data_IF_723613662335
#
_entry.id   IF_723613662335
#
_cell.length_a   1.000
_cell.length_b   1.000
_cell.length_c   1.000
_cell.angle_alpha   90.00
_cell.angle_beta   90.00
_cell.angle_gamma   90.00
#
_symmetry.space_group_name_H-M   'P 1'
#
loop_
_entity.id
_entity.type
_entity.pdbx_description
1 polymer ?
#
# COMPACT_ATOMS: atom_id res chain seq x y z
N UNK A 1 25.87 9.58 -14.43
CA UNK A 1 25.03 9.80 -13.02
C UNK A 1 23.63 9.77 -13.20
N UNK A 2 22.71 9.53 -12.56
CA UNK A 2 21.27 9.19 -12.66
C UNK A 2 20.65 10.18 -11.46
N UNK A 3 19.94 11.11 -12.10
CA UNK A 3 19.10 11.72 -11.06
C UNK A 3 18.16 11.02 -10.46
N UNK A 4 17.77 11.46 -9.43
CA UNK A 4 16.89 10.58 -8.52
C UNK A 4 15.90 11.46 -7.50
N UNK A 5 14.44 11.10 -6.77
CA UNK A 5 13.87 12.20 -5.86
C UNK A 5 13.94 10.84 -4.91
N UNK A 6 13.92 11.11 -3.68
CA UNK A 6 13.45 10.15 -2.55
C UNK A 6 12.18 10.55 -1.98
N UNK A 7 11.21 9.54 -2.07
CA UNK A 7 10.29 9.65 -1.45
C UNK A 7 9.43 8.88 -0.81
N UNK A 8 8.25 8.97 -0.03
CA UNK A 8 7.64 7.81 0.58
C UNK A 8 5.91 7.85 0.47
N UNK A 9 4.98 6.91 1.22
CA UNK A 9 3.89 7.30 1.11
C UNK A 9 3.62 6.85 2.54
N UNK A 10 3.22 7.43 3.69
CA UNK A 10 3.30 6.93 5.10
C UNK A 10 4.76 5.84 5.65
N UNK A 11 5.63 5.83 5.53
CA UNK A 11 7.15 5.48 5.49
C UNK A 11 7.22 4.23 4.47
N UNK A 12 6.73 3.73 3.20
CA UNK A 12 6.90 2.97 2.51
C UNK A 12 7.71 3.64 1.43
N UNK A 13 9.22 3.54 1.34
CA UNK A 13 10.03 4.58 0.71
C UNK A 13 10.78 4.11 -0.12
N UNK A 14 10.37 4.98 -1.15
CA UNK A 14 11.02 4.14 -3.03
C UNK A 14 11.95 5.57 -3.35
N UNK A 15 13.07 4.98 -4.65
CA UNK A 15 13.51 5.60 -5.39
C UNK A 15 13.07 6.17 -6.73
N UNK A 16 12.65 7.84 -6.82
CA UNK A 16 12.57 7.61 -8.03
C UNK A 16 12.97 8.40 -8.99
N UNK A 17 12.65 7.71 -10.47
CA UNK A 17 13.51 8.44 -11.51
C UNK A 17 12.24 9.06 -12.61
N UNK A 18 12.89 10.26 -12.96
CA UNK A 18 12.11 11.41 -13.78
C UNK A 18 12.72 10.47 -15.02
N UNK A 19 11.81 9.16 -15.94
CA UNK A 19 12.48 8.91 -17.15
C UNK A 19 11.59 9.35 -18.33
N UNK A 20 10.60 10.45 -17.68
CA UNK A 20 9.92 11.24 -19.07
C UNK A 20 11.13 12.27 -19.55
N UNK A 21 11.82 12.64 -18.40
CA UNK A 21 13.10 13.72 -18.95
C UNK A 21 15.08 13.13 -19.20
N UNK A 22 14.36 12.05 -18.88
CA UNK A 22 16.12 11.58 -18.40
C UNK A 22 15.70 10.09 -19.04
N UNK A 23 17.07 9.68 -19.44
CA UNK A 23 16.62 8.50 -20.03
C UNK A 23 17.27 7.33 -18.99
N UNK A 24 16.30 6.14 -19.46
CA UNK A 24 16.48 5.09 -18.47
C UNK A 24 17.47 4.51 -17.70
N UNK A 25 17.99 3.67 -16.66
CA UNK A 25 19.45 2.89 -16.56
C UNK A 25 19.01 1.39 -17.82
N UNK A 26 20.24 1.41 -18.26
CA UNK A 26 20.55 0.43 -19.39
C UNK A 26 20.20 -0.87 -18.06
N UNK A 27 20.65 -1.47 -17.15
CA UNK A 27 19.79 -2.56 -16.29
C UNK A 27 19.25 -2.31 -15.33
N UNK A 28 17.80 -1.72 -15.38
CA UNK A 28 17.01 -1.24 -13.87
C UNK A 28 17.09 -2.08 -12.89
N UNK A 29 17.01 -3.43 -12.82
CA UNK A 29 17.25 -4.31 -12.07
C UNK A 29 17.89 -4.52 -11.19
N UNK A 30 19.37 -4.21 -11.55
CA UNK A 30 20.76 -4.55 -11.06
C UNK A 30 21.13 -3.16 -10.47
N UNK A 31 20.51 -2.06 -11.07
CA UNK A 31 19.86 -0.80 -10.46
C UNK A 31 19.07 -0.30 -9.66
N UNK A 32 17.77 -1.46 -9.31
CA UNK A 32 17.48 -1.63 -8.27
C UNK A 32 17.73 -1.92 -7.20
N UNK A 33 18.40 -3.60 -7.30
CA UNK A 33 19.29 -3.99 -5.66
C UNK A 33 20.33 -2.97 -5.81
N UNK A 34 21.11 -1.93 -6.34
CA UNK A 34 22.16 -1.55 -5.82
C UNK A 34 21.55 0.25 -4.86
N UNK A 35 20.48 0.40 -5.91
CA UNK A 35 20.30 1.73 -5.13
C UNK A 35 19.29 1.76 -3.92
N UNK A 36 18.65 0.64 -3.33
CA UNK A 36 17.39 0.38 -2.69
C UNK A 36 18.37 -0.47 -1.36
N UNK A 37 20.00 -0.52 -1.69
CA UNK A 37 20.86 -1.01 -0.23
C UNK A 37 20.69 0.33 0.39
N UNK A 38 20.47 0.14 1.72
CA UNK A 38 20.60 1.09 3.08
C UNK A 38 21.86 1.00 3.30
N UNK A 39 22.93 0.66 3.36
CA UNK A 39 24.24 0.51 3.47
C UNK A 39 24.85 1.37 2.33
N UNK A 40 25.05 0.91 1.45
CA UNK A 40 25.83 1.05 0.57
C UNK A 40 25.32 2.05 -0.97
N UNK A 41 23.92 2.05 -1.20
CA UNK A 41 23.21 2.90 -1.80
C UNK A 41 22.64 3.69 -1.54
N UNK A 42 21.45 4.43 -2.03
CA UNK A 42 20.46 5.36 -1.21
C UNK A 42 19.72 5.44 -0.25
N UNK A 43 19.38 3.83 -0.33
CA UNK A 43 18.59 2.94 0.68
C UNK A 43 16.88 3.59 0.33
N UNK A 44 15.79 2.00 -0.39
CA UNK A 44 14.68 2.27 -0.16
C UNK A 44 14.28 0.85 -0.21
N UNK A 45 12.55 0.71 -0.34
CA UNK A 45 12.01 -0.17 -0.51
C UNK A 45 12.35 -0.84 -2.17
N UNK A 46 12.92 0.05 -2.93
CA UNK A 46 12.83 -0.46 -4.17
C UNK A 46 12.65 1.08 -5.46
N UNK A 47 12.75 0.66 -6.43
CA UNK A 47 12.70 1.77 -7.34
C UNK A 47 11.70 1.72 -8.42
N UNK A 48 11.10 3.44 -8.54
CA UNK A 48 9.87 3.56 -9.58
C UNK A 48 10.33 4.70 -10.62
N UNK A 49 9.80 3.70 -11.62
CA UNK A 49 10.29 4.85 -13.09
C UNK A 49 8.82 5.53 -13.42
N UNK A 50 8.97 6.74 -13.59
CA UNK A 50 7.78 7.89 -13.97
C UNK A 50 8.18 7.62 -15.43
N UNK A 51 7.40 7.32 -16.42
CA UNK A 51 7.66 7.45 -18.01
C UNK A 51 6.56 7.80 -18.58
N UNK A 52 6.36 8.13 -19.60
CA UNK A 52 5.46 8.66 -20.47
C UNK A 52 4.60 7.35 -21.03
N UNK A 53 3.60 7.79 -21.00
CA UNK A 53 2.29 7.41 -21.56
C UNK A 53 1.56 7.88 -22.98
N UNK A 54 0.65 6.69 -23.75
CA UNK A 54 0.50 6.75 -24.60
C UNK A 54 -1.01 6.65 -24.99
N UNK A 55 -1.32 6.18 -23.21
CA UNK A 55 -2.90 5.65 -22.82
C UNK A 55 -3.26 6.75 -21.16
N UNK A 56 -2.35 6.94 -20.94
CA UNK A 56 -2.17 8.09 -19.48
C UNK A 56 -1.94 8.85 -19.72
N UNK A 57 -1.47 9.87 -18.19
CA UNK A 57 -1.21 11.04 -18.03
C UNK A 57 0.63 10.45 -18.16
N UNK A 58 0.58 9.31 -17.75
CA UNK A 58 2.11 8.87 -17.31
C UNK A 58 1.89 7.97 -16.69
N UNK A 59 3.10 6.36 -16.99
CA UNK A 59 3.15 5.59 -16.64
C UNK A 59 4.40 5.00 -15.45
N UNK A 60 3.56 4.39 -14.52
CA UNK A 60 4.17 3.86 -13.54
C UNK A 60 4.75 2.52 -13.96
N UNK A 61 6.45 2.53 -13.43
CA UNK A 61 7.10 0.74 -13.31
C UNK A 61 7.77 1.09 -11.55
N UNK A 62 7.82 -0.26 -11.57
CA UNK A 62 8.21 -0.33 -10.17
C UNK A 62 9.09 -1.20 -9.92
N UNK A 63 10.11 -1.28 -9.03
CA UNK A 63 11.39 -2.75 -8.89
C UNK A 63 11.47 -2.49 -7.89
N UNK A 64 11.11 -4.08 -6.91
CA UNK A 64 11.60 -3.97 -5.09
C UNK A 64 12.99 -4.17 -4.84
N UNK A 65 13.64 -4.22 -4.32
CA UNK A 65 14.97 -3.97 -3.58
C UNK A 65 15.71 -5.33 -3.91
N UNK A 66 15.14 -6.18 -4.69
CA UNK A 66 15.59 -7.88 -5.09
C UNK A 66 15.73 -7.42 -6.12
N UNK A 67 15.66 -6.58 -7.05
CA UNK A 67 15.47 -6.14 -8.66
C UNK A 67 13.83 -6.93 -9.15
N UNK A 68 12.97 -7.14 -8.35
CA UNK A 68 12.11 -7.68 -9.11
C UNK A 68 10.65 -6.97 -9.49
N UNK A 69 9.97 -6.59 -10.61
CA UNK A 69 9.56 -5.90 -10.84
C UNK A 69 8.14 -6.35 -10.28
N UNK A 70 7.37 -4.79 -9.61
CA UNK A 70 6.24 -5.17 -9.09
C UNK A 70 5.11 -4.94 -9.60
N UNK A 71 3.94 -5.16 -9.64
CA UNK A 71 2.85 -5.05 -11.10
C UNK A 71 2.27 -3.23 -10.06
N UNK A 72 1.87 -2.82 -8.88
CA UNK A 72 1.54 -1.62 -8.89
C UNK A 72 1.92 -1.15 -7.42
N UNK A 73 1.89 -0.77 -6.08
CA UNK A 73 2.16 -0.04 -5.42
C UNK A 73 1.26 1.25 -4.79
N UNK A 74 0.27 0.83 -3.89
CA UNK A 74 -0.73 2.71 -3.66
C UNK A 74 0.10 3.41 -2.95
N UNK A 75 0.85 3.11 -2.33
CA UNK A 75 1.79 4.13 -1.37
C UNK A 75 2.91 5.27 -2.68
N UNK A 76 3.29 4.00 -3.64
CA UNK A 76 3.96 5.03 -4.47
C UNK A 76 3.52 5.11 -5.30
N UNK A 77 2.23 5.13 -5.90
CA UNK A 77 1.49 5.85 -7.12
C UNK A 77 0.81 6.95 -6.48
N UNK A 78 0.72 7.12 -5.02
CA UNK A 78 0.50 8.65 -4.48
C UNK A 78 1.78 9.31 -4.91
N UNK A 79 2.92 8.96 -4.91
CA UNK A 79 4.07 9.61 -4.87
C UNK A 79 4.40 10.16 -5.84
N UNK A 80 4.10 9.19 -7.52
CA UNK A 80 4.25 9.53 -8.92
C UNK A 80 2.96 10.59 -9.36
N UNK A 81 2.13 10.50 -8.81
CA UNK A 81 0.74 11.55 -8.67
C UNK A 81 1.25 13.03 -8.75
N UNK A 82 1.92 13.29 -7.22
CA UNK A 82 2.32 14.61 -6.26
C UNK A 82 3.37 14.98 -7.49
N UNK A 83 4.29 14.11 -7.92
CA UNK A 83 5.69 14.87 -8.67
C UNK A 83 5.47 14.73 -9.72
N UNK A 84 4.24 14.35 -10.86
CA UNK A 84 4.14 14.38 -11.97
C UNK A 84 3.11 16.05 -12.30
N UNK A 85 2.24 15.91 -11.37
CA UNK A 85 1.17 17.41 -10.91
C UNK A 85 2.55 18.35 -10.79
N UNK A 86 3.20 18.42 -10.01
CA UNK A 86 4.10 19.71 -9.37
C UNK A 86 5.16 19.79 -10.30
N UNK A 87 5.90 18.58 -11.10
CA UNK A 87 6.66 19.12 -12.26
C UNK A 87 5.95 19.32 -13.63
N UNK A 88 5.52 18.74 -13.56
CA UNK A 88 4.86 18.70 -15.53
C UNK A 88 3.36 19.72 -15.39
N UNK A 89 2.51 19.62 -14.21
CA UNK A 89 1.27 20.15 -14.48
C UNK A 89 0.74 21.83 -13.95
N UNK A 90 1.25 21.90 -13.02
CA UNK A 90 1.90 23.07 -12.21
C UNK A 90 2.50 23.96 -12.98
N UNK A 91 3.68 23.61 -13.79
CA UNK A 91 4.60 24.40 -14.45
C UNK A 91 4.07 24.86 -16.03
N UNK A 92 3.06 24.05 -16.05
CA UNK A 92 1.81 24.82 -17.69
C UNK A 92 0.66 25.71 -17.27
N UNK A 93 0.11 25.55 -15.60
CA UNK A 93 -0.79 26.26 -15.48
C UNK A 93 -0.07 27.78 -15.58
N UNK A 94 0.88 27.84 -14.98
CA UNK A 94 1.80 29.29 -14.72
C UNK A 94 1.78 30.00 -15.76
N UNK A 95 1.93 29.08 -17.11
CA UNK A 95 2.07 29.94 -18.30
C UNK A 95 0.95 30.42 -19.02
N UNK A 96 -0.14 29.73 -18.12
CA UNK A 96 -1.69 30.32 -18.65
C UNK A 96 -1.95 31.56 -17.60
N UNK A 97 -1.90 31.79 -16.57
CA UNK A 97 -2.49 32.29 -16.00
C UNK A 97 -2.55 33.61 -15.37
N UNK A 98 -3.16 34.55 -16.63
CA UNK A 98 -3.33 35.72 -16.30
C UNK A 98 -5.17 35.76 -15.87
N UNK A 99 -5.36 35.22 -14.93
CA UNK A 99 -6.49 35.16 -13.95
C UNK A 99 -7.20 34.94 -12.50
N UNK A 100 -6.98 36.29 -12.01
CA UNK A 100 -7.86 35.84 -10.63
C UNK A 100 -7.21 34.82 -9.54
N UNK A 101 -6.58 36.22 -8.83
CA UNK A 101 -6.38 35.89 -7.33
C UNK A 101 -7.85 35.47 -6.94
N UNK A 102 -8.14 34.18 -6.25
CA UNK A 102 -9.15 33.82 -5.80
C UNK A 102 -8.40 33.18 -5.00
N UNK A 103 -8.17 33.39 -3.29
CA UNK A 103 -7.37 33.41 -2.16
C UNK A 103 -8.20 31.59 -1.64
N UNK A 104 -7.64 30.73 -1.27
CA UNK A 104 -8.41 29.75 -0.69
C UNK A 104 -9.05 28.55 -1.29
N UNK A 105 -9.53 28.60 -2.65
CA UNK A 105 -9.51 27.27 -3.44
C UNK A 105 -8.89 25.54 -3.17
N UNK A 106 -9.47 24.79 -2.33
CA UNK A 106 -8.97 23.22 -2.26
C UNK A 106 -9.51 22.89 -3.61
N UNK A 107 -8.56 22.57 -4.07
CA UNK A 107 -8.94 21.91 -5.73
C UNK A 107 -8.41 21.06 -6.16
N UNK A 108 -9.09 19.75 -7.04
CA UNK A 108 -8.91 18.39 -6.93
C UNK A 108 -8.43 18.55 -8.41
N UNK A 109 -7.68 17.74 -8.22
CA UNK A 109 -7.23 17.48 -9.90
C UNK A 109 -7.20 16.44 -10.23
N UNK A 110 -7.43 15.39 -10.98
CA UNK A 110 -7.67 14.55 -11.59
C UNK A 110 -6.96 14.06 -12.42
N UNK A 111 -5.98 13.03 -12.43
CA UNK A 111 -4.64 12.41 -12.96
C UNK A 111 -4.58 10.70 -13.10
N UNK A 112 -4.54 9.94 -14.39
CA UNK A 112 -4.36 9.09 -14.95
C UNK A 112 -2.79 8.57 -14.89
N UNK A 113 -2.83 7.26 -14.18
CA UNK A 113 -1.66 6.42 -14.34
C UNK A 113 -1.83 5.17 -14.97
N UNK A 114 -0.71 4.75 -15.95
CA UNK A 114 -0.52 3.46 -15.98
C UNK A 114 0.47 2.60 -15.75
N UNK A 115 -0.32 1.39 -15.15
CA UNK A 115 0.55 0.65 -14.48
C UNK A 115 0.45 -1.06 -15.21
N UNK A 116 1.40 -2.36 -14.58
CA UNK A 116 1.34 -3.39 -15.20
C UNK A 116 -0.33 -3.88 -13.74
N UNK A 117 -1.08 -3.55 -13.42
CA UNK A 117 -2.64 -3.73 -12.87
C UNK A 117 -3.29 -2.70 -13.40
N UNK A 118 -3.01 -1.81 -14.75
CA UNK A 118 -4.04 -1.42 -15.65
C UNK A 118 -4.22 0.01 -14.85
N UNK A 119 -4.59 0.93 -15.81
CA UNK A 119 -5.07 2.19 -15.73
C UNK A 119 -5.61 2.76 -14.25
N UNK A 120 -4.88 3.64 -13.69
CA UNK A 120 -5.23 3.57 -11.79
C UNK A 120 -5.39 5.74 -12.10
N UNK A 121 -6.53 5.68 -11.81
CA UNK A 121 -7.45 6.90 -11.33
C UNK A 121 -6.71 7.57 -9.77
N UNK A 122 -6.25 8.83 -10.26
CA UNK A 122 -5.79 9.63 -8.41
C UNK A 122 -6.62 10.82 -8.89
N UNK A 123 -7.30 11.17 -7.54
CA UNK A 123 -7.70 12.54 -7.34
C UNK A 123 -6.52 13.06 -6.40
N UNK A 124 -5.75 14.16 -6.92
CA UNK A 124 -4.85 14.81 -5.92
C UNK A 124 -5.59 16.16 -5.14
N UNK A 125 -5.20 16.32 -4.14
CA UNK A 125 -5.85 17.49 -3.14
C UNK A 125 -4.94 18.29 -2.67
N UNK A 126 -5.25 19.73 -3.42
CA UNK A 126 -4.43 21.03 -3.40
C UNK A 126 -5.01 21.79 -2.72
N UNK A 127 -3.50 21.98 -1.85
CA UNK A 127 -3.81 23.44 -1.55
C UNK A 127 -2.71 24.64 -1.43
N UNK A 128 -3.07 25.40 -1.69
CA UNK A 128 -2.54 26.63 -2.65
C UNK A 128 -1.28 26.13 -3.21
N UNK A 129 -1.50 25.10 -4.32
CA UNK A 129 -1.06 24.23 -5.71
C UNK A 129 0.17 23.53 -5.45
N UNK A 130 -0.58 23.32 -4.01
CA UNK A 130 1.06 21.96 -3.35
C UNK A 130 0.15 20.58 -3.09
N UNK A 131 0.27 19.62 -3.40
CA UNK A 131 -0.41 18.48 -3.27
C UNK A 131 -0.04 17.78 -1.80
N UNK A 132 -1.31 17.89 -1.10
CA UNK A 132 -1.46 17.48 0.66
C UNK A 132 -1.47 16.13 0.47
N UNK A 133 -2.91 15.80 0.06
CA UNK A 133 -2.94 13.89 -0.17
C UNK A 133 -3.36 13.57 -1.83
N UNK A 134 -3.29 12.47 -1.81
CA UNK A 134 -3.75 11.42 -2.74
C UNK A 134 -4.88 10.81 -3.20
N UNK A 135 -5.47 10.34 -3.34
CA UNK A 135 -6.92 9.55 -3.57
C UNK A 135 -6.59 8.64 -4.66
N UNK A 136 -6.35 7.52 -4.01
CA UNK A 136 -6.14 6.61 -5.43
C UNK A 136 -7.51 5.69 -5.34
N UNK A 137 -8.17 5.06 -6.93
CA UNK A 137 -9.14 4.25 -7.14
C UNK A 137 -8.44 2.83 -6.81
N UNK A 138 -8.63 1.82 -5.80
CA UNK A 138 -7.90 1.08 -5.86
C UNK A 138 -8.72 -0.50 -6.60
N UNK A 139 -10.23 -0.29 -7.02
CA UNK A 139 -10.28 -1.11 -8.03
C UNK A 139 -11.32 -1.97 -6.77
N UNK A 140 -12.06 -2.90 -7.11
CA UNK A 140 -12.83 -3.93 -6.51
C UNK A 140 -12.57 -4.69 -5.69
N UNK A 141 -13.11 -5.21 -4.81
CA UNK A 141 -12.22 -6.29 -3.49
C UNK A 141 -12.57 -7.71 -4.12
N UNK A 142 -12.16 -8.75 -4.21
CA UNK A 142 -12.57 -10.09 -3.94
C UNK A 142 -12.64 -10.84 -2.97
N UNK A 143 -14.05 -11.56 -2.74
CA UNK A 143 -13.70 -12.14 -1.53
C UNK A 143 -13.97 -13.90 -2.15
N UNK A 144 -13.39 -14.15 -3.76
CA UNK A 144 -14.00 -15.31 -4.12
C UNK A 144 -12.89 -16.18 -3.46
N UNK A 145 -12.87 -17.49 -3.09
CA UNK A 145 -11.64 -18.13 -2.91
C UNK A 145 -10.53 -18.21 -3.96
N UNK A 146 -10.82 -18.46 -4.64
CA UNK A 146 -9.92 -18.47 -6.09
C UNK A 146 -9.27 -17.20 -6.54
N UNK A 147 -9.54 -16.11 -6.12
CA UNK A 147 -8.80 -14.86 -6.37
C UNK A 147 -7.85 -14.27 -4.64
N UNK A 148 -8.16 -14.86 -3.88
CA UNK A 148 -7.67 -14.77 -2.90
C UNK A 148 -6.54 -15.64 -2.91
N UNK A 149 -6.54 -16.85 -3.55
CA UNK A 149 -6.25 -18.39 -3.57
C UNK A 149 -5.61 -18.61 -2.33
N UNK A 150 -7.25 -19.20 -1.61
CA UNK A 150 -7.40 -20.00 0.17
C UNK A 150 -8.04 -21.32 -0.46
N UNK A 151 -7.63 -22.23 0.17
CA UNK A 151 -8.26 -23.52 0.43
C UNK A 151 -9.63 -23.27 0.72
N UNK A 152 -10.20 -22.88 0.49
CA UNK A 152 -11.96 -22.92 0.85
C UNK A 152 -13.01 -23.41 0.22
N UNK A 153 -13.90 -24.02 -0.10
CA UNK A 153 -15.47 -23.80 -0.99
C UNK A 153 -16.11 -22.52 -0.92
N UNK A 154 -15.65 -22.01 0.02
CA UNK A 154 -16.93 -20.61 0.43
C UNK A 154 -16.33 -19.85 0.26
N UNK A 155 -16.55 -18.20 0.17
CA UNK A 155 -15.70 -17.16 0.95
C UNK A 155 -15.34 -17.34 2.40
N UNK A 156 -14.15 -16.66 2.92
CA UNK A 156 -13.91 -17.11 4.37
C UNK A 156 -14.34 -15.88 4.74
N UNK A 157 -15.38 -16.01 5.67
CA UNK A 157 -16.03 -14.32 5.89
C UNK A 157 -16.52 -14.96 7.49
N UNK A 158 -15.93 -14.50 8.48
CA UNK A 158 -16.33 -14.47 9.75
C UNK A 158 -15.86 -16.12 10.37
N UNK A 159 -15.11 -16.69 10.09
CA UNK A 159 -14.41 -17.38 10.47
C UNK A 159 -13.60 -18.27 11.38
N UNK A 160 -13.11 -19.00 11.93
CA UNK A 160 -12.15 -19.15 13.17
C UNK A 160 -10.95 -20.10 12.06
N UNK A 161 -9.74 -19.26 12.34
CA UNK A 161 -8.64 -19.52 12.11
C UNK A 161 -7.52 -19.78 13.30
N UNK A 162 -6.64 -21.27 13.02
CA UNK A 162 -6.08 -21.06 14.29
C UNK A 162 -4.66 -21.47 13.75
N UNK A 163 -3.92 -21.48 14.32
CA UNK A 163 -2.11 -21.55 14.37
C UNK A 163 -1.92 -22.49 15.61
N UNK A 164 -0.83 -23.77 15.48
CA UNK A 164 0.02 -24.12 16.85
C UNK A 164 1.21 -23.17 16.45
N UNK A 165 1.22 -22.94 18.31
CA UNK A 165 2.53 -22.49 18.73
C UNK A 165 3.41 -23.49 19.69
N UNK A 166 4.78 -23.51 19.54
CA UNK A 166 5.67 -23.97 20.50
C UNK A 166 5.45 -23.18 21.57
N UNK A 167 5.40 -23.40 22.65
CA UNK A 167 5.49 -22.54 23.98
C UNK A 167 6.61 -22.83 24.42
N UNK A 168 7.76 -22.02 24.16
CA UNK A 168 9.28 -22.59 24.33
C UNK A 168 9.40 -22.48 26.09
N UNK A 169 8.40 -22.06 26.54
CA UNK A 169 8.54 -21.53 28.35
C UNK A 169 8.59 -22.85 29.36
N UNK A 170 8.60 -23.91 28.29
CA UNK A 170 8.41 -25.82 29.73
C UNK A 170 8.70 -26.52 28.51
N UNK A 171 9.75 -26.79 28.65
CA UNK A 171 11.04 -27.80 27.80
C UNK A 171 10.45 -29.29 28.06
N UNK A 172 8.83 -29.30 28.42
CA UNK A 172 7.94 -30.89 28.16
C UNK A 172 7.61 -31.03 26.37
N UNK A 173 7.92 -31.69 25.86
CA UNK A 173 7.25 -32.39 24.36
C UNK A 173 6.00 -32.13 24.21
N UNK A 174 5.15 -32.12 24.93
CA UNK A 174 3.54 -32.12 24.92
C UNK A 174 3.05 -30.45 24.64
N UNK A 175 3.88 -28.98 25.21
CA UNK A 175 3.26 -27.90 24.85
C UNK A 175 2.93 -27.00 23.62
N UNK A 176 2.10 -27.83 22.93
CA UNK A 176 1.47 -27.11 22.04
C UNK A 176 0.42 -25.63 22.24
N UNK A 177 1.06 -24.48 22.40
CA UNK A 177 -0.43 -24.10 22.26
C UNK A 177 -0.77 -23.19 21.00
N UNK A 178 -2.07 -22.94 20.89
CA UNK A 178 -2.87 -23.22 19.86
C UNK A 178 -3.53 -21.24 20.08
N UNK A 179 -3.31 -20.86 18.70
CA UNK A 179 -3.81 -19.52 18.96
C UNK A 179 -4.96 -19.17 17.83
N UNK A 180 -6.07 -19.20 18.32
CA UNK A 180 -7.11 -19.18 17.78
C UNK A 180 -7.53 -17.24 17.44
N UNK A 181 -8.02 -17.21 16.24
CA UNK A 181 -8.54 -16.15 15.97
C UNK A 181 -10.50 -16.29 15.40
N UNK A 182 -10.56 -15.66 16.14
CA UNK A 182 -12.45 -15.72 15.62
C UNK A 182 -12.58 -14.43 14.45
N UNK A 183 -13.67 -14.74 13.77
CA UNK A 183 -13.90 -13.64 13.30
C UNK A 183 -13.16 -13.43 12.10
N UNK A 184 -12.54 -13.93 11.76
CA UNK A 184 -11.19 -13.87 10.81
C UNK A 184 -11.76 -13.68 9.31
N UNK A 185 -11.80 -12.82 7.97
CA UNK A 185 -11.61 -12.89 7.14
C UNK A 185 -10.14 -12.68 6.16
N UNK A 186 -10.84 -13.46 4.30
CA UNK A 186 -9.62 -13.19 3.62
C UNK A 186 -10.41 -12.54 2.43
N UNK A 187 -9.50 -11.54 1.98
CA UNK A 187 -9.72 -10.38 1.13
C UNK A 187 -8.80 -10.61 -0.15
N UNK A 188 -9.20 -10.33 -1.46
CA UNK A 188 -8.09 -9.62 -2.43
C UNK A 188 -8.10 -8.38 -2.76
N UNK A 189 -7.43 -7.74 -2.15
CA UNK A 189 -6.98 -6.50 -3.56
C UNK A 189 -6.07 -6.30 -4.84
N UNK A 190 -5.96 -7.62 -5.22
CA UNK A 190 -5.29 -8.09 -6.30
C UNK A 190 -3.89 -8.82 -5.62
N UNK A 191 -4.01 -9.00 -4.19
CA UNK A 191 -2.91 -9.79 -3.69
C UNK A 191 -3.69 -10.49 -2.31
N UNK A 192 -3.39 -11.61 -1.85
CA UNK A 192 -4.06 -11.96 -0.98
C UNK A 192 -4.03 -10.86 0.79
N UNK A 193 -5.13 -11.37 1.56
CA UNK A 193 -4.71 -10.45 2.40
C UNK A 193 -5.70 -11.55 3.65
N UNK A 194 -5.65 -12.02 4.58
CA UNK A 194 -6.38 -12.74 5.87
C UNK A 194 -5.79 -11.42 7.16
N UNK A 195 -7.08 -11.17 7.42
CA UNK A 195 -7.41 -10.22 8.36
C UNK A 195 -8.24 -10.72 9.88
N UNK A 196 -7.47 -10.17 10.94
CA UNK A 196 -7.49 -10.75 12.27
C UNK A 196 -7.52 -9.43 12.80
N UNK A 197 -9.13 -9.72 13.56
CA UNK A 197 -9.40 -8.98 14.19
C UNK A 197 -8.87 -9.46 16.03
N UNK A 198 -8.43 -8.16 16.46
CA UNK A 198 -7.88 -8.40 17.84
C UNK A 198 -8.02 -7.48 18.98
N UNK A 199 -8.26 -7.63 19.86
CA UNK A 199 -8.78 -6.37 21.48
C UNK A 199 -7.00 -6.07 21.79
N UNK A 200 -6.36 -6.33 21.45
CA UNK A 200 -5.25 -5.97 21.74
C UNK A 200 -3.54 -6.16 21.08
N UNK A 201 -3.81 -4.59 20.13
CA UNK A 201 -2.82 -4.86 18.95
C UNK A 201 -1.60 -4.71 19.77
N UNK A 202 -1.28 -3.90 20.31
CA UNK A 202 -0.36 -3.48 20.94
C UNK A 202 0.91 -4.87 21.56
N UNK A 203 0.37 -5.64 22.46
CA UNK A 203 0.49 -6.52 22.94
C UNK A 203 0.45 -7.99 22.28
N UNK A 204 0.35 -7.62 20.72
CA UNK A 204 -0.17 -8.67 19.70
C UNK A 204 1.24 -9.07 18.88
N UNK A 205 2.05 -10.45 19.74
CA UNK A 205 3.12 -11.22 19.08
C UNK A 205 3.59 -11.21 17.53
N UNK A 206 3.32 -10.35 16.88
CA UNK A 206 3.45 -10.32 15.33
C UNK A 206 4.83 -10.80 15.20
N UNK A 207 5.88 -10.55 15.43
CA UNK A 207 7.14 -11.51 14.74
C UNK A 207 7.01 -12.28 14.90
N UNK A 208 6.53 -13.45 16.30
CA UNK A 208 6.38 -14.81 16.66
C UNK A 208 5.40 -15.25 15.67
N UNK A 209 4.33 -15.02 15.41
CA UNK A 209 3.33 -15.17 14.79
C UNK A 209 2.78 -14.78 13.38
N UNK A 210 3.50 -13.84 12.78
CA UNK A 210 3.23 -13.75 11.60
C UNK A 210 3.90 -14.33 10.44
N UNK A 211 5.04 -14.82 10.82
CA UNK A 211 5.78 -15.95 9.98
C UNK A 211 4.55 -17.08 9.72
N UNK A 212 4.09 -17.87 11.32
CA UNK A 212 3.15 -18.87 11.19
C UNK A 212 1.57 -18.30 9.72
N UNK A 213 1.06 -17.73 10.20
CA UNK A 213 -0.13 -17.05 9.78
C UNK A 213 0.69 -16.77 8.21
N UNK A 214 1.46 -16.31 7.55
CA UNK A 214 1.85 -16.20 6.52
C UNK A 214 1.93 -17.95 5.39
N UNK A 215 2.17 -18.43 6.46
CA UNK A 215 2.38 -19.53 5.82
C UNK A 215 1.34 -21.05 6.19
N UNK A 216 0.23 -20.42 6.62
CA UNK A 216 -0.85 -21.18 7.07
C UNK A 216 -1.25 -21.82 5.88
N UNK A 217 -1.86 -23.49 6.31
CA UNK A 217 -1.95 -24.04 4.97
C UNK A 217 -2.98 -24.21 4.09
N UNK A 218 -4.32 -22.78 4.70
CA UNK A 218 -5.07 -22.95 3.78
C UNK A 218 -4.42 -21.57 2.30
N UNK A 219 -3.35 -21.25 2.66
CA UNK A 219 -2.74 -19.98 1.82
C UNK A 219 -1.82 -20.70 0.85
N UNK A 220 -2.04 -21.42 0.15
CA UNK A 220 -0.66 -22.53 -0.33
C UNK A 220 0.15 -21.40 -1.34
N UNK A 221 -0.37 -20.22 -1.28
CA UNK A 221 0.98 -19.36 -2.06
C UNK A 221 0.94 -18.01 -0.90
N UNK A 222 0.69 -17.90 -0.10
CA UNK A 222 1.27 -17.57 1.49
C UNK A 222 0.35 -16.14 0.95
N UNK A 223 0.36 -15.56 2.46
CA UNK A 223 -0.84 -14.34 2.71
C UNK A 223 -0.17 -13.38 3.35
N UNK A 224 -0.43 -12.04 3.25
CA UNK A 224 -0.28 -10.89 3.81
C UNK A 224 -1.05 -10.99 5.15
N UNK A 225 -1.13 -10.63 6.50
CA UNK A 225 -2.22 -11.06 7.21
C UNK A 225 -1.79 -9.73 8.09
N UNK A 226 -3.02 -8.66 8.35
CA UNK A 226 -3.12 -7.91 8.92
C UNK A 226 -3.87 -8.26 10.71
N UNK A 227 -3.38 -7.68 11.34
CA UNK A 227 -4.00 -7.80 12.75
C UNK A 227 -4.70 -6.20 13.19
N UNK A 228 -5.91 -6.54 13.78
CA UNK A 228 -6.92 -5.23 13.65
C UNK A 228 -7.26 -5.07 14.70
N UNK A 229 -7.11 -3.77 15.52
CA UNK A 229 -7.85 -3.28 16.07
C UNK A 229 -9.18 -2.34 15.82
N UNK A 230 -10.30 -2.23 16.44
CA UNK A 230 -11.24 -1.32 16.16
C UNK A 230 -11.40 -0.51 17.53
N UNK A 231 -11.32 0.41 16.87
CA UNK A 231 -11.22 1.82 18.11
C UNK A 231 -12.48 2.50 17.80
N UNK A 232 -12.97 2.91 17.05
CA UNK A 232 -14.53 3.15 16.83
C UNK A 232 -14.71 2.42 15.43
N UNK A 233 -16.28 2.98 14.95
CA UNK A 233 -17.07 2.49 13.66
C UNK A 233 -16.27 3.22 12.32
N UNK A 234 -15.49 4.06 12.90
CA UNK A 234 -14.89 4.74 11.66
C UNK A 234 -13.04 5.15 12.05
N UNK A 235 -12.61 4.61 12.94
CA UNK A 235 -11.19 3.94 12.97
C UNK A 235 -11.23 2.84 13.68
N UNK A 236 -10.08 2.11 12.82
CA UNK A 236 -9.40 1.00 13.16
C UNK A 236 -7.47 1.26 13.18
N UNK A 237 -6.98 0.51 13.63
CA UNK A 237 -5.64 0.47 13.78
C UNK A 237 -5.47 -0.77 13.44
N UNK A 238 -4.10 -0.81 12.31
CA UNK A 238 -3.51 -1.85 11.89
C UNK A 238 -2.02 -1.63 12.10
N UNK A 239 -1.51 -3.32 12.08
CA UNK A 239 -0.41 -3.95 11.96
C UNK A 239 0.06 -5.05 11.12
N UNK A 240 0.80 -5.41 10.07
CA UNK A 240 0.71 -6.13 9.07
C UNK A 240 2.10 -6.70 8.86
N UNK A 241 1.82 -8.24 8.65
CA UNK A 241 2.87 -8.80 8.27
C UNK A 241 3.21 -9.38 6.89
N UNK A 242 3.71 -8.88 5.78
CA UNK A 242 3.47 -8.73 4.64
C UNK A 242 4.64 -10.27 3.73
N UNK A 243 3.67 -10.63 3.15
CA UNK A 243 4.11 -11.63 2.92
C UNK A 243 5.79 -11.49 1.69
N UNK A 244 6.92 -12.07 2.59
CA UNK A 244 8.33 -12.46 2.20
C UNK A 244 8.90 -11.13 2.20
N UNK A 245 8.06 -9.52 3.29
CA UNK A 245 8.83 -8.72 3.50
C UNK A 245 8.93 -8.65 4.77
N UNK A 246 7.82 -9.41 6.00
CA UNK A 246 7.88 -9.60 7.41
C UNK A 246 7.10 -8.24 7.97
N UNK A 247 6.86 -7.62 9.09
CA UNK A 247 6.65 -6.55 9.22
C UNK A 247 7.10 -5.43 8.79
N UNK A 248 6.24 -4.64 8.06
CA UNK A 248 6.14 -3.64 7.08
C UNK A 248 5.46 -1.99 8.16
N UNK A 249 5.76 -1.01 7.91
CA UNK A 249 5.08 0.12 8.40
C UNK A 249 4.08 0.29 7.99
N UNK A 250 3.58 0.19 6.65
CA UNK A 250 2.33 0.63 5.86
C UNK A 250 2.52 -0.22 4.59
N UNK A 251 1.06 -1.32 4.48
CA UNK A 251 0.72 -2.20 3.70
C UNK A 251 -0.22 -0.80 3.11
N UNK A 252 -0.99 -0.33 1.85
CA UNK A 252 -2.53 0.50 1.13
C UNK A 252 -3.17 -0.70 0.63
N UNK A 253 -2.96 -1.72 -0.16
CA UNK A 253 -3.67 -2.61 -0.32
C UNK A 253 -4.23 -3.17 0.95
N UNK A 254 -3.70 -3.80 1.93
CA UNK A 254 -3.84 -4.04 3.34
C UNK A 254 -4.81 -3.35 4.15
N UNK A 255 -4.35 -2.12 4.06
CA UNK A 255 -5.33 -1.02 4.66
C UNK A 255 -7.01 -0.99 4.10
N UNK A 256 -6.94 -1.35 2.62
CA UNK A 256 -8.24 -1.36 2.18
C UNK A 256 -9.02 -2.79 2.47
N UNK A 257 -8.20 -4.08 2.06
CA UNK A 257 -8.76 -5.27 2.57
C UNK A 257 -9.36 -5.32 3.93
N UNK A 258 -8.92 -4.46 5.24
CA UNK A 258 -9.20 -4.15 6.37
C UNK A 258 -10.33 -3.79 6.29
N UNK A 259 -10.82 -2.39 6.08
CA UNK A 259 -12.12 -1.92 5.94
C UNK A 259 -13.16 -2.45 5.24
N UNK A 260 -12.78 -3.46 3.95
CA UNK A 260 -13.60 -4.38 3.05
C UNK A 260 -14.19 -5.42 4.13
N UNK A 261 -13.29 -6.09 5.07
CA UNK A 261 -13.36 -7.18 5.70
C UNK A 261 -14.12 -6.64 6.95
N UNK A 262 -13.96 -5.35 7.80
CA UNK A 262 -15.11 -4.64 9.14
C UNK A 262 -16.50 -4.48 8.48
N UNK A 263 -16.55 -3.76 7.49
CA UNK A 263 -17.86 -3.75 6.44
C UNK A 263 -18.44 -4.89 6.55
N UNK A 264 -17.95 -6.11 5.86
CA UNK A 264 -18.93 -7.31 5.79
C UNK A 264 -19.01 -8.41 7.07
N UNK A 265 -18.38 -7.45 8.38
CA UNK A 265 -18.89 -8.13 9.50
C UNK A 265 -19.85 -6.99 10.19
N UNK A 266 -20.39 -5.83 9.59
CA UNK A 266 -21.30 -5.16 9.70
C UNK A 266 -20.65 -4.10 11.13
N UNK A 267 -19.04 -4.09 11.11
CA UNK A 267 -18.24 -3.06 12.08
C UNK A 267 -18.21 -1.53 11.89
N UNK A 268 -18.15 -1.63 10.53
CA UNK A 268 -17.46 -0.20 9.43
C UNK A 268 -18.73 0.06 8.66
N UNK A 269 -19.31 1.28 8.43
CA UNK A 269 -20.26 1.64 7.34
C UNK A 269 -19.59 1.50 6.02
N UNK A 270 -20.55 1.24 5.41
CA UNK A 270 -19.90 1.89 3.65
C UNK A 270 -20.30 3.26 3.34
N UNK A 271 -19.73 3.88 2.10
CA UNK A 271 -19.70 5.05 1.85
C UNK A 271 -18.89 6.32 2.84
N UNK A 272 -18.72 5.58 3.88
CA UNK A 272 -17.74 6.42 4.79
C UNK A 272 -16.49 6.55 4.76
N UNK A 273 -15.65 7.66 5.02
CA UNK A 273 -14.17 7.53 5.25
C UNK A 273 -14.18 6.72 6.70
N UNK A 274 -12.64 6.23 6.49
CA UNK A 274 -12.76 5.35 7.50
C UNK A 274 -11.27 5.61 7.86
N UNK A 275 -10.54 5.93 8.97
CA UNK A 275 -9.03 6.25 9.19
C UNK A 275 -8.41 4.77 9.66
N UNK A 276 -7.57 4.51 8.79
CA UNK A 276 -6.65 3.00 9.42
C UNK A 276 -5.59 3.83 9.55
N UNK A 277 -5.08 3.68 11.14
CA UNK A 277 -3.76 3.98 11.62
C UNK A 277 -3.14 2.92 11.57
N UNK A 278 -1.87 2.76 10.80
CA UNK A 278 -0.89 2.14 10.46
C UNK A 278 0.65 2.05 11.36
N UNK A 279 1.79 1.75 11.66
CA UNK A 279 2.58 2.57 11.96
C UNK A 279 3.25 3.82 11.47
N UNK A 280 3.43 3.22 10.19
CA UNK A 280 4.26 4.12 9.41
C UNK A 280 3.10 5.81 9.27
N UNK A 281 1.90 5.88 9.31
CA UNK A 281 0.61 7.36 9.42
C UNK A 281 -0.07 6.34 8.73
N UNK A 282 -1.61 7.38 8.53
CA UNK A 282 -2.57 7.37 8.40
C UNK A 282 -3.25 6.91 6.78
N UNK A 283 -3.95 6.08 6.52
CA UNK A 283 -4.71 6.38 5.20
C UNK A 283 -6.25 6.47 5.49
N UNK A 284 -6.93 6.83 4.79
CA UNK A 284 -8.11 7.05 5.16
C UNK A 284 -8.66 6.56 3.59
N UNK A 285 -9.81 5.19 3.90
CA UNK A 285 -9.93 4.10 3.27
C UNK A 285 -11.90 4.55 2.92
N UNK A 286 -12.02 4.30 1.52
CA UNK A 286 -13.72 4.71 1.54
C UNK A 286 -13.99 3.42 0.60
N UNK A 287 -14.79 2.54 1.49
CA UNK A 287 -15.63 1.43 0.60
C UNK A 287 -16.89 1.54 -0.35
N UNK A 288 -17.49 2.06 -1.35
CA UNK A 288 -18.14 2.91 -1.49
C UNK A 288 -19.16 1.74 -1.96
N UNK A 289 -20.49 2.50 -2.35
CA UNK A 289 -21.84 1.49 -2.45
C UNK A 289 -21.31 0.33 -3.73
N UNK A 290 -20.92 1.33 -4.85
CA UNK A 290 -20.51 0.58 -6.30
C UNK A 290 -19.34 -0.48 -6.11
N UNK A 291 -18.74 -0.59 -5.00
CA UNK A 291 -17.86 -1.85 -4.60
C UNK A 291 -16.41 -1.00 -4.88
N UNK A 292 -16.35 -0.47 -5.04
CA UNK A 292 -15.09 0.31 -5.64
C UNK A 292 -14.12 0.63 -4.04
N UNK A 293 -13.01 0.70 -3.75
CA UNK A 293 -12.27 1.17 -2.84
C UNK A 293 -11.35 2.15 -2.66
N UNK A 294 -12.07 3.16 -2.13
CA UNK A 294 -10.91 4.61 -2.36
C UNK A 294 -9.58 4.29 -1.28
N UNK A 295 -8.71 4.98 -1.11
CA UNK A 295 -7.48 4.68 -0.63
C UNK A 295 -6.83 6.14 -0.64
N UNK A 296 -7.19 7.11 0.39
CA UNK A 296 -6.60 8.28 0.56
C UNK A 296 -5.23 8.56 1.25
N UNK A 297 -3.94 8.94 1.26
CA UNK A 297 -3.11 9.04 1.68
C UNK A 297 -1.80 10.40 1.61
N UNK A 298 -1.26 10.73 2.71
CA UNK A 298 0.17 11.85 2.07
C UNK A 298 1.02 11.09 0.57
N UNK A 299 1.55 12.53 0.39
CA UNK A 299 3.13 11.41 -0.43
C UNK A 299 3.70 12.72 -0.10
N UNK A 300 5.13 12.29 0.43
CA UNK A 300 5.66 13.03 0.91
C UNK A 300 7.69 13.08 0.24
N UNK A 301 8.28 14.15 -0.37
CA UNK A 301 9.33 14.20 -0.96
C UNK A 301 10.25 14.67 0.78
N UNK A 302 11.25 13.36 0.12
CA UNK A 302 12.60 13.75 1.46
C UNK A 302 13.81 14.25 0.95
N UNK A 303 14.33 13.83 -0.18
CA UNK A 303 15.27 14.53 -0.62
C UNK A 303 15.58 14.91 -2.46
N UNK A 304 16.39 15.22 -3.02
CA UNK A 304 16.89 14.80 -4.16
C UNK A 304 18.31 14.96 -4.58
N UNK A 305 18.34 13.88 -5.28
CA UNK A 305 20.32 13.53 -5.68
C UNK A 305 20.85 12.99 -6.89
N UNK A 306 21.94 13.00 -6.89
CA UNK A 306 22.57 12.35 -8.27
C UNK A 306 23.22 10.72 -7.88
N UNK A 307 23.41 10.04 -8.64
CA UNK A 307 23.76 8.74 -8.02
C UNK A 307 24.98 8.43 -9.26
N UNK A 308 26.07 7.42 -9.25
CA UNK A 308 26.50 7.05 -10.10
C UNK A 308 26.46 5.16 -10.26
N UNK A 309 25.96 4.71 -11.74
CA UNK A 309 25.87 3.61 -11.82
C UNK A 309 26.71 3.07 -12.98
#
# INVERSE_FOLDING_TARGET
MIEFIKMHGIGNDYIYLDCIANPMPDNIEQFARHASDRHTGIGGDGVVLILPSNIADCQMRMFNADGSEGRMCGNAIRCVGKYYYETYIKTRDARHETRDNCELCIVNCALSVETLSGIKHLTLHLNNNIVESVTVDMGIPSLQPTDIPILTDAPFINQTISIETQDTRHETQDNCALCIVNCALAVSMGNPHLILPVDDIDNYPLHQLGPLWERHPLFPDRVNTEIVQQISPTHLRMRVWERGSGETLACGTGACAVVVAFTHLGRTPKNTPITVSLRGGDLTITYRNDNHVLMQGTATEVFRGTINF
#
